data_IF_319395386628
#
_entry.id   IF_319395386628
#
_cell.length_a   1.000
_cell.length_b   1.000
_cell.length_c   1.000
_cell.angle_alpha   90.00
_cell.angle_beta   90.00
_cell.angle_gamma   90.00
#
_symmetry.space_group_name_H-M   'P 1'
#
loop_
_entity.id
_entity.type
_entity.pdbx_description
1 polymer ?
#
# COMPACT_ATOMS: atom_id res chain seq x y z
N UNK A 1 17.63 -28.30 19.50
CA UNK A 1 17.34 -28.58 18.38
C UNK A 1 15.79 -27.42 17.83
N UNK A 2 14.31 -28.31 18.61
CA UNK A 2 13.40 -27.75 18.55
C UNK A 2 13.27 -26.15 18.14
N UNK A 3 14.18 -25.65 19.28
CA UNK A 3 13.89 -24.32 19.56
C UNK A 3 14.00 -23.27 18.05
N UNK A 4 14.47 -23.83 17.10
CA UNK A 4 14.93 -23.13 16.08
C UNK A 4 13.78 -23.25 15.37
N UNK A 5 12.92 -24.29 15.08
CA UNK A 5 11.59 -24.90 14.15
C UNK A 5 10.65 -23.30 15.28
N UNK A 6 10.93 -23.50 16.03
CA UNK A 6 9.87 -22.82 16.34
C UNK A 6 10.32 -21.27 16.19
N UNK A 7 11.31 -20.99 16.40
CA UNK A 7 11.76 -19.43 15.54
C UNK A 7 11.03 -19.01 14.69
N UNK A 8 10.95 -20.00 13.27
CA UNK A 8 10.67 -19.99 12.43
C UNK A 8 9.70 -20.01 12.35
N UNK A 9 8.62 -20.29 12.92
CA UNK A 9 7.48 -20.04 13.03
C UNK A 9 6.59 -18.99 13.52
N UNK A 10 7.62 -18.70 14.17
CA UNK A 10 6.56 -17.20 14.82
C UNK A 10 7.05 -16.24 13.89
N UNK A 11 7.88 -16.20 12.95
CA UNK A 11 8.22 -15.05 11.95
C UNK A 11 7.28 -14.94 11.12
N UNK A 12 6.86 -16.65 10.81
CA UNK A 12 5.87 -16.52 10.11
C UNK A 12 4.70 -15.64 10.21
N UNK A 13 4.19 -14.86 8.81
CA UNK A 13 3.25 -13.89 9.14
C UNK A 13 3.29 -12.53 9.88
N UNK A 14 4.10 -12.80 10.49
CA UNK A 14 4.79 -10.79 10.93
C UNK A 14 4.12 -10.05 10.49
N UNK A 15 3.27 -8.68 10.59
CA UNK A 15 3.66 -7.74 9.96
C UNK A 15 5.14 -6.78 10.39
N UNK A 16 5.59 -6.32 9.15
CA UNK A 16 6.95 -5.69 9.10
C UNK A 16 6.44 -4.26 9.14
N UNK A 17 6.81 -3.12 9.86
CA UNK A 17 6.61 -1.92 10.06
C UNK A 17 7.62 -1.38 8.53
N UNK A 18 6.91 -0.53 8.22
CA UNK A 18 7.73 0.65 6.89
C UNK A 18 7.23 1.54 6.52
N UNK A 19 7.90 2.04 5.56
CA UNK A 19 7.38 3.36 5.31
C UNK A 19 7.68 3.65 3.51
N UNK A 20 6.58 3.55 2.89
CA UNK A 20 6.61 3.79 1.48
C UNK A 20 6.36 5.32 0.74
N UNK A 21 6.88 5.46 -0.31
CA UNK A 21 6.91 6.73 -0.78
C UNK A 21 6.18 6.81 -2.41
N UNK A 22 4.72 7.30 -2.77
CA UNK A 22 4.63 7.19 -4.08
C UNK A 22 3.37 7.75 -4.23
N UNK A 23 2.38 7.24 -5.16
CA UNK A 23 0.92 7.25 -5.83
C UNK A 23 0.02 6.53 -4.99
N UNK A 24 -0.93 7.23 -5.12
CA UNK A 24 -2.07 6.40 -4.82
C UNK A 24 -2.71 5.89 -6.15
N UNK A 25 -3.06 4.75 -6.27
CA UNK A 25 -3.91 4.25 -7.76
C UNK A 25 -4.76 3.33 -7.13
N UNK A 26 -5.24 2.33 -8.37
CA UNK A 26 -5.60 1.32 -7.90
C UNK A 26 -5.64 0.26 -8.75
N UNK A 27 -6.20 -1.39 -8.20
CA UNK A 27 -5.72 -2.40 -8.93
C UNK A 27 -5.72 -2.28 -10.76
N UNK A 28 -6.88 -1.73 -10.95
CA UNK A 28 -7.25 -1.78 -12.45
C UNK A 28 -6.63 -0.78 -13.39
N UNK A 29 -6.08 0.69 -12.86
CA UNK A 29 -5.20 1.11 -13.20
C UNK A 29 -3.94 1.15 -12.89
N UNK A 30 -3.54 0.84 -11.92
CA UNK A 30 -2.25 0.17 -12.08
C UNK A 30 -0.81 1.18 -11.81
N UNK A 31 -0.20 1.21 -12.80
CA UNK A 31 0.61 2.25 -12.86
C UNK A 31 0.82 3.56 -13.79
N UNK A 32 -0.40 3.53 -13.87
CA UNK A 32 -1.19 4.53 -15.21
C UNK A 32 -1.67 5.75 -14.05
N UNK A 33 -1.31 6.02 -13.02
CA UNK A 33 -1.75 7.09 -12.40
C UNK A 33 -2.53 8.48 -12.66
N UNK A 34 -3.97 8.23 -12.50
CA UNK A 34 -4.84 9.43 -12.89
C UNK A 34 -5.93 9.98 -11.77
N UNK A 35 -5.90 11.09 -11.28
CA UNK A 35 -6.22 11.30 -9.94
C UNK A 35 -7.89 11.09 -10.62
N UNK A 36 -8.57 11.35 -11.24
CA UNK A 36 -10.06 11.32 -11.83
C UNK A 36 -10.75 9.80 -11.60
N UNK A 37 -9.60 8.86 -12.53
CA UNK A 37 -9.72 7.56 -13.01
C UNK A 37 -10.13 6.40 -12.22
N UNK A 38 -8.41 7.00 -10.79
CA UNK A 38 -8.30 6.16 -9.50
C UNK A 38 -9.22 6.16 -8.79
N UNK A 39 -9.73 7.88 -8.74
CA UNK A 39 -10.92 8.11 -7.56
C UNK A 39 -12.37 7.39 -7.86
N UNK A 40 -12.40 7.28 -8.83
CA UNK A 40 -14.11 7.04 -9.87
C UNK A 40 -13.52 5.42 -9.40
N UNK A 41 -12.35 4.36 -9.89
CA UNK A 41 -12.35 3.01 -9.63
C UNK A 41 -12.57 2.15 -8.15
N UNK A 42 -11.85 3.46 -7.54
CA UNK A 42 -11.75 3.12 -5.85
C UNK A 42 -13.51 3.56 -5.75
N UNK A 43 -14.08 4.42 -6.01
CA UNK A 43 -15.51 4.48 -5.41
C UNK A 43 -16.12 3.36 -5.67
N UNK A 44 -15.72 2.48 -7.25
CA UNK A 44 -16.40 1.56 -7.70
C UNK A 44 -15.71 0.06 -6.59
N UNK A 45 -14.99 0.30 -6.01
CA UNK A 45 -14.76 -1.11 -5.07
C UNK A 45 -13.56 -1.42 -5.81
N UNK A 46 -12.72 -0.96 -6.48
CA UNK A 46 -11.21 -1.10 -6.58
C UNK A 46 -10.24 -0.93 -5.84
N UNK A 47 -9.89 -2.14 -5.10
CA UNK A 47 -8.76 -1.86 -4.43
C UNK A 47 -7.83 -0.66 -4.32
N UNK A 48 -6.86 -0.22 -3.68
CA UNK A 48 -6.43 1.21 -3.48
C UNK A 48 -4.54 0.51 -3.27
N UNK A 49 -3.24 0.68 -4.47
CA UNK A 49 -2.46 0.56 -4.25
C UNK A 49 -1.72 1.39 -4.50
N UNK A 50 -0.26 1.24 -3.65
CA UNK A 50 0.48 2.23 -3.83
C UNK A 50 1.37 1.78 -5.15
N UNK A 51 2.24 2.97 -6.43
CA UNK A 51 3.21 2.97 -6.86
C UNK A 51 3.95 3.51 -6.86
N UNK A 52 5.30 2.84 -6.26
CA UNK A 52 6.12 3.37 -5.33
C UNK A 52 6.75 4.11 -6.46
N UNK A 53 7.46 5.22 -5.93
CA UNK A 53 8.34 6.57 -6.89
C UNK A 53 9.06 5.64 -7.29
N UNK A 54 10.60 4.94 -7.22
CA UNK A 54 11.98 4.75 -7.30
C UNK A 54 11.42 3.34 -8.48
N UNK A 55 10.43 2.53 -8.48
CA UNK A 55 10.96 1.29 -8.80
C UNK A 55 9.37 0.74 -9.54
N UNK A 56 8.65 1.72 -9.51
CA UNK A 56 7.46 1.39 -9.93
C UNK A 56 6.52 0.16 -9.80
N UNK A 57 7.14 -0.35 -8.39
CA UNK A 57 6.35 -1.30 -8.00
C UNK A 57 4.50 -0.93 -7.39
N UNK A 58 4.24 -2.12 -7.61
CA UNK A 58 2.47 -1.48 -7.21
C UNK A 58 2.06 -2.84 -5.96
N UNK A 59 2.01 -2.03 -5.18
CA UNK A 59 1.59 -2.54 -3.17
C UNK A 59 0.64 -2.28 -3.29
N UNK A 60 -0.44 -3.34 -3.17
CA UNK A 60 -1.77 -3.68 -2.59
C UNK A 60 -1.67 -2.89 -0.89
N UNK A 61 -2.90 -2.17 -1.17
CA UNK A 61 -3.36 -1.75 -0.20
C UNK A 61 -4.83 -2.39 0.67
N UNK A 62 -4.59 -2.93 1.87
CA UNK A 62 -5.54 -3.58 2.26
C UNK A 62 -6.56 -3.10 3.01
N UNK A 63 -6.10 -1.30 3.45
CA UNK A 63 -7.16 -0.88 4.46
C UNK A 63 -7.56 0.31 3.18
N UNK A 64 -8.22 0.22 2.15
CA UNK A 64 -8.26 0.86 0.88
C UNK A 64 -9.16 2.28 1.89
N UNK A 65 -10.31 2.29 2.12
CA UNK A 65 -11.01 2.84 2.70
C UNK A 65 -10.26 4.23 3.37
N UNK A 66 -9.14 4.05 4.11
CA UNK A 66 -8.25 5.12 5.05
C UNK A 66 -7.54 6.01 4.03
N UNK A 67 -7.35 5.53 2.45
CA UNK A 67 -6.62 6.43 1.95
C UNK A 67 -6.97 6.58 0.49
N UNK A 68 -8.79 6.32 0.55
CA UNK A 68 -9.31 6.39 -0.67
C UNK A 68 -9.60 8.01 -1.18
N UNK A 69 -9.58 8.89 -0.42
CA UNK A 69 -9.64 10.33 0.11
C UNK A 69 -7.95 11.01 -1.14
N UNK A 70 -7.09 9.74 -1.03
CA UNK A 70 -6.08 10.40 -1.47
C UNK A 70 -5.33 10.15 -3.00
N UNK A 71 -6.66 9.83 -3.66
CA UNK A 71 -6.36 8.95 -4.98
C UNK A 71 -5.89 9.75 -6.15
N UNK A 72 -4.75 9.32 -6.81
CA UNK A 72 -3.94 10.14 -7.34
C UNK A 72 -2.78 10.88 -6.86
N UNK A 73 -3.25 10.98 -5.60
CA UNK A 73 -1.77 12.15 -5.10
C UNK A 73 -0.69 11.23 -4.62
N UNK A 74 0.23 11.97 -4.22
CA UNK A 74 1.83 11.86 -4.12
C UNK A 74 1.94 11.88 -2.68
N UNK A 75 2.07 10.72 -1.90
CA UNK A 75 2.23 10.60 -0.50
C UNK A 75 3.29 9.50 0.20
N UNK A 76 3.42 9.81 0.99
CA UNK A 76 4.70 8.68 1.75
C UNK A 76 3.54 8.12 3.15
N UNK A 77 3.32 6.68 3.07
CA UNK A 77 2.06 6.73 3.68
C UNK A 77 3.62 5.56 4.86
N UNK A 78 2.94 5.09 6.36
CA UNK A 78 3.37 4.71 7.56
C UNK A 78 2.40 3.72 7.39
N UNK A 79 3.24 2.84 7.77
CA UNK A 79 2.30 1.37 8.40
C UNK A 79 2.80 0.31 8.53
N UNK A 80 2.06 -1.32 8.33
CA UNK A 80 2.82 -2.93 7.77
C UNK A 80 2.42 -3.29 6.70
N UNK A 81 3.54 -4.38 6.64
CA UNK A 81 3.18 -4.79 5.50
C UNK A 81 3.59 -6.29 6.12
N UNK A 82 1.80 -7.17 5.08
CA UNK A 82 1.90 -8.70 5.45
C UNK A 82 1.07 -9.02 4.34
N UNK A 83 1.93 -10.25 4.05
CA UNK A 83 1.21 -10.95 2.74
C UNK A 83 0.95 -10.36 1.58
N UNK A 84 2.44 -9.65 1.56
CA UNK A 84 2.15 -8.66 0.27
C UNK A 84 1.39 -7.48 0.12
N UNK A 85 0.34 -7.42 1.29
CA UNK A 85 -0.59 -5.59 1.45
C UNK A 85 0.10 -4.77 2.42
N UNK A 86 0.02 -3.93 2.40
CA UNK A 86 0.19 -2.86 3.21
C UNK A 86 -0.93 -2.06 3.84
N UNK A 87 -0.75 -2.39 5.56
CA UNK A 87 -1.96 -1.77 6.02
C UNK A 87 -1.49 -0.27 6.36
N UNK A 88 -2.25 0.76 6.07
CA UNK A 88 -1.96 2.34 5.97
C UNK A 88 -2.15 2.75 7.07
N UNK A 89 -1.31 3.23 8.23
CA UNK A 89 -1.71 3.46 9.38
C UNK A 89 -1.51 4.97 9.13
N UNK A 90 -1.03 5.74 8.57
CA UNK A 90 -0.20 6.79 8.36
C UNK A 90 -0.36 7.45 6.89
N UNK A 91 -1.14 8.79 6.76
CA UNK A 91 -0.69 9.19 5.04
C UNK A 91 -0.03 10.79 5.49
N UNK A 92 1.01 11.13 4.77
CA UNK A 92 1.31 12.61 4.38
C UNK A 92 1.39 12.88 3.31
N UNK A 93 0.89 13.43 3.03
CA UNK A 93 0.81 13.98 1.80
C UNK A 93 2.28 14.88 1.20
N UNK A 94 2.50 14.53 -0.06
CA UNK A 94 4.02 15.23 -0.52
C UNK A 94 3.60 16.33 -1.29
N UNK A 95 4.16 17.36 -1.78
CA UNK A 95 3.95 18.44 -2.51
C UNK A 95 4.59 18.00 -4.28
N UNK A 96 5.19 17.23 -4.47
CA UNK A 96 5.02 16.38 -5.55
C UNK A 96 5.51 15.41 -6.00
#
# INVERSE_FOLDING_TARGET
>A
MYALLLMLILADGAALPGTWKGRISDLKCGAMVDTACNRRCIEEGQQAVLVEDETGEIRPINNTDFVKKYAGAHVEVQGSSKDGQINVRVVKPLDK
#
